data_IF_746703868252
#
_entry.id   IF_746703868252
#
_cell.length_a   1.000
_cell.length_b   1.000
_cell.length_c   1.000
_cell.angle_alpha   90.00
_cell.angle_beta   90.00
_cell.angle_gamma   90.00
#
_symmetry.space_group_name_H-M   'P 1'
#
loop_
_entity.id
_entity.type
_entity.pdbx_description
1 polymer ?
#
# COMPACT_ATOMS: atom_id res chain seq x y z
N UNK A 1 -19.57 -3.53 -9.35
CA UNK A 1 -18.64 -4.55 -7.92
C UNK A 1 -18.54 -3.66 -6.87
N UNK A 2 -18.58 -3.70 -5.95
CA UNK A 2 -17.84 -2.30 -5.21
C UNK A 2 -16.81 -3.53 -4.19
N UNK A 3 -15.76 -2.76 -3.60
CA UNK A 3 -14.67 -3.16 -2.66
C UNK A 3 -15.37 -3.48 -1.08
N UNK A 4 -14.39 -4.34 -0.33
CA UNK A 4 -15.44 -5.17 0.43
C UNK A 4 -14.71 -3.97 1.82
N UNK A 5 -15.93 -3.24 2.34
CA UNK A 5 -15.55 -2.49 3.45
C UNK A 5 -14.14 -2.94 4.25
N UNK A 6 -13.44 -2.38 5.22
CA UNK A 6 -12.30 -2.81 6.57
C UNK A 6 -12.96 -2.45 7.30
N UNK A 7 -12.42 -2.89 9.17
CA UNK A 7 -12.83 -2.59 9.81
C UNK A 7 -11.62 -1.67 10.14
N UNK A 8 -12.13 -0.41 11.07
CA UNK A 8 -11.31 0.42 11.64
C UNK A 8 -9.72 0.51 11.85
N UNK A 9 -9.78 -1.24 12.26
CA UNK A 9 -8.57 -1.36 12.87
C UNK A 9 -8.11 -2.60 12.06
N UNK A 10 -7.47 -2.64 11.01
CA UNK A 10 -6.86 -3.45 10.03
C UNK A 10 -5.75 -3.79 10.77
N UNK A 11 -5.25 -5.72 10.74
CA UNK A 11 -4.42 -5.97 11.12
C UNK A 11 -3.92 -7.04 9.70
N UNK A 12 -2.58 -6.80 9.21
CA UNK A 12 -2.52 -7.62 7.87
C UNK A 12 -1.42 -8.54 7.87
N UNK A 13 -1.75 -9.77 7.71
CA UNK A 13 -0.81 -10.74 7.40
C UNK A 13 -0.25 -11.59 6.38
N UNK A 14 1.17 -11.56 6.14
CA UNK A 14 1.83 -12.17 5.24
C UNK A 14 1.61 -13.61 5.22
N UNK A 15 0.54 -13.89 3.84
CA UNK A 15 0.38 -15.13 3.69
C UNK A 15 1.59 -15.59 2.12
N UNK A 16 1.19 -16.89 1.97
CA UNK A 16 1.94 -17.59 0.55
C UNK A 16 2.00 -16.77 -1.00
N UNK A 17 0.62 -16.47 -0.61
CA UNK A 17 0.17 -15.84 -1.85
C UNK A 17 -0.65 -14.17 -1.93
N UNK A 18 0.04 -13.55 -0.62
CA UNK A 18 -1.09 -12.16 -0.54
C UNK A 18 -0.79 -11.88 1.06
N UNK A 19 -1.91 -10.70 1.20
CA UNK A 19 -2.27 -10.39 2.21
C UNK A 19 -3.40 -11.03 2.67
N UNK A 20 -4.08 -11.49 4.16
CA UNK A 20 -5.15 -11.61 5.02
C UNK A 20 -4.80 -10.76 6.07
N UNK A 21 -6.47 -10.82 6.61
CA UNK A 21 -6.82 -10.49 8.06
C UNK A 21 -6.77 -11.48 8.90
N UNK A 22 -5.89 -11.67 9.72
CA UNK A 22 -6.22 -12.69 10.78
C UNK A 22 -5.75 -12.56 12.09
N UNK A 23 -5.81 -13.67 13.30
CA UNK A 23 -5.49 -12.87 14.76
C UNK A 23 -3.74 -13.22 15.14
N UNK A 24 -3.43 -14.03 14.12
CA UNK A 24 -1.86 -13.99 14.44
C UNK A 24 -1.09 -12.71 14.46
N UNK A 25 0.69 -12.81 14.45
CA UNK A 25 1.12 -12.07 14.65
C UNK A 25 1.47 -10.66 13.07
N UNK A 26 0.29 -10.27 12.93
CA UNK A 26 0.31 -9.00 11.78
C UNK A 26 0.65 -7.35 12.43
N UNK A 27 0.92 -6.71 11.66
CA UNK A 27 1.20 -5.38 11.83
C UNK A 27 -0.49 -4.34 11.51
N UNK A 28 -0.28 -3.45 11.88
CA UNK A 28 -1.30 -2.35 11.97
C UNK A 28 -0.61 -1.43 11.01
N UNK A 29 -1.47 -0.41 9.83
CA UNK A 29 -1.36 0.53 9.24
C UNK A 29 -2.26 0.99 9.68
N UNK A 30 -2.35 2.66 9.35
CA UNK A 30 -3.35 3.44 9.24
C UNK A 30 -4.14 3.19 7.38
N UNK A 31 -5.54 3.31 7.72
CA UNK A 31 -6.54 3.03 6.31
C UNK A 31 -6.52 4.56 6.02
N UNK A 32 -6.21 4.77 4.47
CA UNK A 32 -6.54 6.17 3.96
C UNK A 32 -7.84 6.00 3.04
N UNK A 33 -9.19 6.38 2.81
CA UNK A 33 -10.23 6.46 2.22
C UNK A 33 -10.72 7.75 1.54
N UNK A 34 -10.12 9.10 1.86
CA UNK A 34 -10.45 10.58 1.40
C UNK A 34 -9.75 10.30 -0.06
N UNK A 35 -9.80 11.11 -0.75
CA UNK A 35 -8.91 11.97 -2.21
C UNK A 35 -7.53 12.77 -1.49
N UNK A 36 -8.44 13.11 -0.70
CA UNK A 36 -7.48 14.11 -0.06
C UNK A 36 -5.89 13.61 1.05
N UNK A 37 -6.53 12.60 1.29
CA UNK A 37 -5.60 11.31 2.41
C UNK A 37 -4.68 10.69 1.60
N UNK A 38 -5.38 10.07 0.32
CA UNK A 38 -4.92 9.52 -0.80
C UNK A 38 -3.90 10.49 -1.32
N UNK A 39 -4.18 11.69 -1.71
CA UNK A 39 -3.02 12.39 -2.72
C UNK A 39 -1.51 12.51 -1.81
N UNK A 40 -2.02 12.93 -0.42
CA UNK A 40 -1.11 13.07 0.47
C UNK A 40 0.26 11.94 0.92
N UNK A 41 -0.57 10.77 0.58
CA UNK A 41 0.03 9.61 1.23
C UNK A 41 0.87 9.36 2.45
N UNK A 42 2.55 8.94 2.01
CA UNK A 42 3.31 9.14 3.24
C UNK A 42 4.25 10.63 3.35
N UNK A 43 3.95 11.38 2.02
CA UNK A 43 4.65 12.92 1.83
C UNK A 43 5.52 13.11 3.40
N UNK A 44 6.55 13.74 3.16
CA UNK A 44 7.08 14.44 4.37
C UNK A 44 6.96 13.60 5.67
N UNK A 45 6.99 12.43 5.71
CA UNK A 45 7.35 11.57 7.11
C UNK A 45 8.86 10.86 6.68
N UNK A 46 9.30 11.05 7.89
CA UNK A 46 11.04 10.42 8.08
C UNK A 46 10.40 9.24 8.72
N UNK A 47 9.61 8.91 9.17
CA UNK A 47 9.13 7.31 9.98
C UNK A 47 7.91 7.14 9.31
N UNK A 48 7.60 5.74 8.61
CA UNK A 48 6.55 5.76 8.14
C UNK A 48 5.90 4.14 9.03
N UNK A 49 6.41 3.78 10.06
CA UNK A 49 5.68 2.84 10.49
C UNK A 49 5.93 1.24 9.54
N UNK A 50 4.78 0.58 9.62
CA UNK A 50 4.58 -0.46 8.74
C UNK A 50 4.37 0.02 7.47
N UNK A 51 3.60 1.99 7.00
CA UNK A 51 2.92 1.95 6.09
C UNK A 51 1.75 2.29 6.36
N UNK A 52 1.51 2.41 4.80
CA UNK A 52 -0.01 2.90 4.70
C UNK A 52 -1.08 1.71 3.75
N UNK A 53 -2.54 1.79 4.11
CA UNK A 53 -3.29 1.06 3.24
C UNK A 53 -4.28 1.97 2.87
N UNK A 54 -4.22 2.00 1.12
CA UNK A 54 -5.39 3.02 0.28
C UNK A 54 -6.33 2.28 0.19
N UNK A 55 -7.84 2.64 0.52
CA UNK A 55 -8.58 1.92 0.49
C UNK A 55 -9.47 2.04 -0.34
N UNK A 56 -10.20 1.89 -1.67
CA UNK A 56 -11.61 2.53 -2.39
C UNK A 56 -12.30 1.92 -2.12
N UNK A 57 -13.84 2.72 -2.52
CA UNK A 57 -14.86 2.37 -2.83
C UNK A 57 -15.28 1.38 -3.66
N UNK A 58 -14.78 1.32 -4.80
CA UNK A 58 -14.89 0.79 -5.85
C UNK A 58 -13.53 0.46 -6.87
N UNK A 59 -13.65 -0.64 -7.20
CA UNK A 59 -11.96 -1.45 -8.27
C UNK A 59 -11.51 -0.32 -9.32
N UNK A 60 -10.72 0.26 -9.04
CA UNK A 60 -10.00 0.94 -9.94
C UNK A 60 -8.53 1.10 -10.07
N UNK A 61 -7.52 1.68 -11.30
CA UNK A 61 -6.14 1.61 -11.43
C UNK A 61 -5.63 2.76 -10.87
N UNK A 62 -5.50 2.99 -9.72
CA UNK A 62 -4.42 4.22 -9.37
C UNK A 62 -3.39 4.19 -9.53
N UNK A 63 -3.15 5.93 -9.83
CA UNK A 63 -1.26 6.00 -10.21
C UNK A 63 -1.09 6.79 -8.82
N UNK A 64 0.36 6.34 -8.46
CA UNK A 64 1.05 6.62 -7.64
C UNK A 64 1.90 7.23 -7.92
N UNK A 65 3.10 8.11 -7.03
CA UNK A 65 4.69 8.27 -7.31
C UNK A 65 5.34 8.85 -5.69
N UNK A 66 5.96 9.08 -5.83
CA UNK A 66 7.56 9.53 -4.41
C UNK A 66 7.32 10.98 -4.27
N UNK A 67 6.88 11.79 -4.89
CA UNK A 67 6.73 13.23 -4.43
C UNK A 67 6.78 13.71 -3.27
N UNK A 68 7.94 14.60 -2.48
CA UNK A 68 7.84 14.18 -1.46
C UNK A 68 7.52 13.65 -0.39
N UNK A 69 7.65 12.20 -0.80
CA UNK A 69 8.47 11.13 0.06
C UNK A 69 9.48 11.26 0.65
N UNK A 70 10.13 10.76 1.81
CA UNK A 70 11.61 10.79 2.29
C UNK A 70 12.23 9.53 2.46
N UNK A 71 11.71 8.26 2.25
CA UNK A 71 11.88 6.85 2.40
C UNK A 71 11.35 6.40 1.35
N UNK A 72 12.33 5.02 0.40
CA UNK A 72 11.86 4.67 -0.29
C UNK A 72 11.04 3.02 -0.30
N UNK A 73 10.09 3.31 -0.52
CA UNK A 73 8.74 2.10 -0.44
C UNK A 73 8.83 1.16 -1.60
N UNK A 74 7.80 0.07 -0.63
CA UNK A 74 7.44 -0.74 -1.71
C UNK A 74 5.62 -0.18 -2.41
N UNK A 75 5.39 -0.60 -3.20
CA UNK A 75 3.93 -0.24 -3.63
C UNK A 75 2.96 -1.68 -4.00
N UNK A 76 2.51 -1.99 -3.22
CA UNK A 76 1.58 -3.45 -3.58
C UNK A 76 0.38 -3.28 -3.58
N UNK A 77 -0.10 -3.80 -5.01
CA UNK A 77 -2.04 -3.40 -5.61
C UNK A 77 -2.52 -4.99 -5.15
N UNK A 78 -3.39 -4.64 -4.85
CA UNK A 78 -4.60 -5.57 -3.93
C UNK A 78 -5.69 -5.68 -4.38
N UNK A 79 -6.49 -7.15 -4.53
CA UNK A 79 -7.50 -7.51 -4.95
C UNK A 79 -8.16 -7.23 -4.32
N UNK A 80 -9.50 -7.23 -3.95
CA UNK A 80 -10.90 -7.37 -3.16
C UNK A 80 -10.52 -8.38 -1.84
N UNK A 81 -10.03 -9.66 -2.40
CA UNK A 81 -9.62 -10.65 -1.38
C UNK A 81 -8.30 -9.99 -0.62
N UNK A 82 -7.28 -8.89 -0.82
CA UNK A 82 -6.00 -8.79 0.19
C UNK A 82 -4.94 -9.70 -0.96
N UNK A 83 -5.26 -9.75 -2.17
CA UNK A 83 -3.76 -10.81 -2.64
C UNK A 83 -3.42 -9.82 -3.62
N UNK A 84 -1.68 -9.51 -3.81
CA UNK A 84 -0.80 -9.13 -4.71
C UNK A 84 -1.40 -9.50 -5.96
N UNK A 85 -1.97 -8.20 -6.81
CA UNK A 85 -2.15 -8.53 -8.14
C UNK A 85 -0.86 -7.39 -8.98
N UNK A 86 -0.29 -6.77 -8.49
CA UNK A 86 1.18 -6.21 -8.90
C UNK A 86 1.84 -5.42 -7.33
N UNK A 87 2.98 -5.49 -8.00
CA UNK A 87 3.80 -4.96 -7.04
C UNK A 87 5.00 -4.09 -7.91
N UNK A 88 5.10 -2.28 -7.28
CA UNK A 88 6.40 -1.84 -7.51
C UNK A 88 7.65 -1.78 -6.40
N UNK A 89 8.96 -2.25 -6.15
CA UNK A 89 9.38 -2.30 -5.02
C UNK A 89 10.60 -1.45 -5.52
N UNK A 90 10.95 -1.24 -3.71
CA UNK A 90 12.24 -0.10 -3.80
C UNK A 90 11.75 1.06 -5.20
N UNK A 91 11.11 1.61 -4.49
CA UNK A 91 11.06 3.04 -5.29
C UNK A 91 11.47 4.02 -4.42
N UNK A 92 12.38 4.84 -5.09
CA UNK A 92 13.19 6.17 -4.51
C UNK A 92 12.57 6.83 -4.31
N UNK A 93 12.87 7.72 -2.87
CA UNK A 93 12.53 9.25 -2.68
C UNK A 93 12.14 10.23 -4.09
N UNK A 94 11.45 10.81 -3.90
CA UNK A 94 10.78 11.98 -5.20
C UNK A 94 10.94 11.61 -6.42
N UNK A 95 11.03 10.30 -7.13
CA UNK A 95 10.85 9.67 -7.92
C UNK A 95 9.45 10.34 -8.54
N UNK A 96 9.24 10.98 -9.64
CA UNK A 96 7.80 11.22 -10.31
C UNK A 96 7.31 10.52 -11.06
N UNK A 97 7.91 9.37 -11.64
CA UNK A 97 7.29 7.93 -12.56
C UNK A 97 6.57 7.70 -11.99
N UNK A 98 4.70 7.91 -12.81
CA UNK A 98 3.94 7.23 -11.85
C UNK A 98 4.12 5.79 -12.38
N UNK A 99 3.72 4.95 -10.96
CA UNK A 99 2.97 3.44 -11.15
C UNK A 99 1.73 3.29 -10.90
N UNK A 100 1.52 2.17 -11.32
CA UNK A 100 0.07 1.87 -11.67
C UNK A 100 -0.19 0.02 -11.42
N UNK A 101 -1.10 -0.15 -11.47
CA UNK A 101 -1.45 -1.79 -11.52
C UNK A 101 -1.77 -2.24 -12.99
N UNK A 102 -1.63 -3.06 -13.70
CA UNK A 102 -1.97 -3.80 -14.72
C UNK A 102 -3.32 -3.76 -14.65
N UNK A 103 -4.35 -4.20 -12.89
CA UNK A 103 -5.45 -4.36 -13.28
C UNK A 103 -6.14 -3.51 -12.15
N UNK A 104 -7.63 -3.18 -12.00
CA UNK A 104 -8.11 -2.81 -11.61
C UNK A 104 -7.99 -3.46 -9.50
N UNK A 105 -7.55 -2.76 -8.53
CA UNK A 105 -7.52 -2.84 -7.59
C UNK A 105 -8.26 -2.17 -6.52
N UNK A 106 -8.46 -3.07 -5.46
CA UNK A 106 -9.40 -2.06 -4.09
C UNK A 106 -8.41 -1.56 -3.10
N UNK A 107 -7.40 -2.02 -2.80
CA UNK A 107 -6.52 -1.61 -2.02
C UNK A 107 -4.70 -1.48 -2.36
N UNK A 108 -4.53 -0.53 -1.98
CA UNK A 108 -2.92 -0.27 -2.15
C UNK A 108 -2.06 -0.32 -1.15
N UNK A 109 -0.86 -1.00 -0.78
CA UNK A 109 -0.42 -1.10 0.32
C UNK A 109 1.49 -0.23 0.00
N UNK A 110 1.52 0.84 0.66
CA UNK A 110 2.52 1.88 1.24
C UNK A 110 3.38 0.88 1.99
N UNK A 111 4.49 0.69 1.81
CA UNK A 111 5.33 -0.31 3.27
C UNK A 111 6.45 0.28 2.98
N UNK A 112 7.46 0.46 4.28
CA UNK A 112 8.81 0.37 3.85
C UNK A 112 9.28 -0.60 3.12
N UNK A 113 10.41 0.31 2.00
CA UNK A 113 10.83 -1.28 1.17
C UNK A 113 12.02 -1.80 2.47
N UNK A 114 12.05 -3.15 1.44
CA UNK A 114 12.60 -4.32 2.65
C UNK A 114 14.05 -3.55 2.10
N UNK A 115 14.96 -3.29 3.08
CA UNK A 115 16.53 -3.57 3.17
C UNK A 115 16.85 -5.04 2.61
N UNK A 116 17.34 -4.05 1.07
CA UNK A 116 17.90 -5.39 0.61
C UNK A 116 19.43 -5.35 1.36
N UNK A 117 19.54 -6.57 2.18
CA UNK A 117 21.06 -6.92 3.03
C UNK A 117 21.63 -6.47 2.26
N UNK A 118 22.62 -5.64 2.11
CA UNK A 118 24.03 -6.05 1.18
C UNK A 118 25.12 -6.69 2.05
N UNK A 119 25.49 -8.13 1.25
CA UNK A 119 26.03 -9.18 1.66
C UNK A 119 27.23 -8.21 1.75
#
# INVERSE_FOLDING_TARGET
MECPRLPPHIRLEPHAKGYGVSESAGFQVPVVTTPEAIHTGLMHREDVGHGMLFAFQTPRTPSFWMKNTLVPLDMEFLDADFNIVDAHRNVQPGDLTLRTSRSPVCFVLERPAARESAD
#
